data_IF_223548076047
#
_entry.id   IF_223548076047
#
_cell.length_a   1.000
_cell.length_b   1.000
_cell.length_c   1.000
_cell.angle_alpha   90.00
_cell.angle_beta   90.00
_cell.angle_gamma   90.00
#
_symmetry.space_group_name_H-M   'P 1'
#
loop_
_entity.id
_entity.type
_entity.pdbx_description
1 polymer ?
#
# COMPACT_ATOMS: atom_id res chain seq x y z
N UNK A 1 10.71 6.80 -20.99
CA UNK A 1 11.98 6.77 -20.02
C UNK A 1 11.09 6.19 -18.68
N UNK A 2 12.06 4.79 -18.29
CA UNK A 2 11.70 4.16 -16.67
C UNK A 2 11.71 5.13 -15.44
N UNK A 3 10.02 5.06 -15.31
CA UNK A 3 10.18 5.73 -13.70
C UNK A 3 10.48 4.71 -12.45
N UNK A 4 11.54 5.64 -11.88
CA UNK A 4 12.09 5.22 -10.81
C UNK A 4 11.20 5.15 -9.21
N UNK A 5 11.22 3.72 -8.62
CA UNK A 5 10.60 3.68 -7.66
C UNK A 5 11.83 3.40 -6.18
N UNK A 6 11.36 3.92 -5.20
CA UNK A 6 11.88 3.55 -3.66
C UNK A 6 11.26 2.58 -3.01
N UNK A 7 11.78 1.40 -2.70
CA UNK A 7 11.12 0.36 -2.73
C UNK A 7 11.67 -0.33 -0.95
N UNK A 8 10.95 0.31 0.08
CA UNK A 8 11.67 -0.04 1.62
C UNK A 8 10.66 -1.33 2.03
N UNK A 9 11.54 -2.15 2.77
CA UNK A 9 11.33 -3.33 3.37
C UNK A 9 11.46 -3.39 4.91
N UNK A 10 11.76 -2.56 5.66
CA UNK A 10 12.44 -2.52 6.67
C UNK A 10 11.34 -2.85 7.70
N UNK A 11 11.54 -4.07 8.69
CA UNK A 11 10.80 -3.96 9.96
C UNK A 11 11.83 -4.26 11.23
N UNK A 12 11.23 -3.56 12.10
CA UNK A 12 11.43 -3.95 13.55
C UNK A 12 10.23 -4.43 14.21
N UNK A 13 9.38 -4.49 13.26
CA UNK A 13 8.26 -6.07 13.79
C UNK A 13 8.35 -6.98 13.46
N UNK A 14 6.85 -7.40 13.18
CA UNK A 14 6.98 -8.70 12.48
C UNK A 14 7.62 -8.38 10.72
N UNK A 15 8.12 -9.66 10.13
CA UNK A 15 8.42 -9.56 9.13
C UNK A 15 7.96 -10.81 8.32
N UNK A 16 6.74 -10.43 7.15
CA UNK A 16 6.65 -11.16 6.17
C UNK A 16 7.30 -11.97 5.16
N UNK A 17 7.37 -13.56 5.19
CA UNK A 17 8.23 -14.22 4.06
C UNK A 17 7.58 -13.75 3.02
N UNK A 18 6.38 -12.81 3.13
CA UNK A 18 6.45 -12.99 1.29
C UNK A 18 6.97 -11.27 0.72
N UNK A 19 7.93 -10.71 1.60
CA UNK A 19 8.90 -9.64 1.03
C UNK A 19 9.60 -9.88 -0.47
N UNK A 20 10.76 -10.99 -0.48
CA UNK A 20 11.07 -11.53 -1.45
C UNK A 20 10.38 -11.13 -2.67
N UNK A 21 9.62 -11.81 -2.71
CA UNK A 21 8.48 -12.49 -3.77
C UNK A 21 7.73 -10.96 -4.02
N UNK A 22 6.89 -10.15 -3.32
CA UNK A 22 6.70 -8.91 -3.52
C UNK A 22 7.74 -8.04 -3.88
N UNK A 23 8.80 -7.88 -3.70
CA UNK A 23 9.94 -7.40 -4.51
C UNK A 23 10.70 -7.54 -5.86
N UNK A 24 10.51 -8.96 -5.95
CA UNK A 24 10.49 -9.27 -7.38
C UNK A 24 9.23 -9.12 -8.19
N UNK A 25 8.21 -9.15 -7.80
CA UNK A 25 6.96 -9.30 -8.25
C UNK A 25 6.74 -7.35 -8.88
N UNK A 26 7.57 -6.37 -7.94
CA UNK A 26 7.33 -4.92 -8.60
C UNK A 26 8.63 -4.89 -9.51
N UNK A 27 9.94 -5.37 -9.40
CA UNK A 27 10.66 -5.51 -10.46
C UNK A 27 10.46 -5.36 -11.81
N UNK A 28 9.86 -6.51 -11.85
CA UNK A 28 8.82 -7.06 -12.98
C UNK A 28 8.04 -6.01 -13.93
N UNK A 29 7.16 -5.48 -13.22
CA UNK A 29 6.40 -4.51 -13.65
C UNK A 29 6.80 -3.65 -14.54
N UNK A 30 6.22 -3.87 -15.60
CA UNK A 30 6.79 -2.67 -16.68
C UNK A 30 6.96 -1.29 -16.42
N UNK A 31 7.33 -0.30 -17.13
CA UNK A 31 7.45 0.96 -16.88
C UNK A 31 7.92 1.68 -15.56
N UNK A 32 8.72 0.71 -14.90
CA UNK A 32 9.19 1.17 -13.31
C UNK A 32 10.39 0.18 -13.27
N UNK A 33 11.44 1.05 -12.70
CA UNK A 33 13.01 1.09 -12.36
C UNK A 33 13.10 1.27 -10.61
N UNK A 34 13.28 -0.66 -9.90
CA UNK A 34 13.09 -0.28 -8.53
C UNK A 34 14.36 -0.24 -7.68
N UNK A 35 14.58 0.36 -7.33
CA UNK A 35 15.75 0.80 -6.19
C UNK A 35 14.92 -0.01 -5.01
N UNK A 36 15.55 -1.38 -4.69
CA UNK A 36 15.37 -1.55 -2.94
C UNK A 36 15.92 -1.45 -2.34
N UNK A 37 15.56 -1.26 -0.79
CA UNK A 37 16.30 -0.89 0.64
C UNK A 37 15.47 -1.19 1.64
N UNK A 38 16.83 -1.69 2.79
CA UNK A 38 15.74 -1.49 3.99
C UNK A 38 17.01 -0.60 4.44
N UNK A 39 17.63 -0.01 4.59
CA UNK A 39 18.30 1.14 4.84
C UNK A 39 18.00 2.26 5.47
N UNK A 40 17.12 2.59 6.43
CA UNK A 40 16.91 3.76 6.87
C UNK A 40 17.52 5.03 6.33
N UNK A 41 19.00 5.23 6.33
CA UNK A 41 19.59 5.93 5.98
C UNK A 41 18.95 6.73 4.52
N UNK A 42 18.59 5.72 3.45
CA UNK A 42 18.22 6.14 1.98
C UNK A 42 17.27 7.43 2.30
N UNK A 43 16.51 7.30 3.05
CA UNK A 43 15.44 8.02 3.24
C UNK A 43 15.87 9.20 3.70
N UNK A 44 17.09 9.61 4.31
CA UNK A 44 17.24 10.42 4.68
C UNK A 44 18.16 11.62 3.60
N UNK A 45 18.36 11.07 2.51
CA UNK A 45 18.86 11.46 1.65
C UNK A 45 17.84 11.86 0.48
N UNK A 46 17.99 13.30 -0.51
CA UNK A 46 16.57 13.40 -1.67
C UNK A 46 15.99 12.57 -2.33
N UNK A 47 14.77 12.84 -2.30
CA UNK A 47 13.95 11.71 -2.75
C UNK A 47 12.90 12.19 -4.33
N UNK A 48 13.48 12.99 -4.56
CA UNK A 48 13.23 13.66 -5.93
C UNK A 48 13.40 13.13 -6.89
N UNK A 49 14.43 12.33 -6.86
CA UNK A 49 15.03 11.19 -7.99
C UNK A 49 13.67 10.17 -8.74
N UNK A 50 12.54 9.40 -7.38
CA UNK A 50 12.01 9.41 -7.25
C UNK A 50 10.42 9.27 -7.65
N UNK A 51 9.86 9.10 -8.47
CA UNK A 51 8.68 9.12 -8.90
C UNK A 51 7.21 8.57 -7.71
N UNK A 52 7.60 7.42 -6.90
CA UNK A 52 7.09 7.16 -5.90
C UNK A 52 8.09 6.44 -4.97
N UNK A 53 7.35 6.42 -3.51
CA UNK A 53 8.06 5.40 -2.61
C UNK A 53 7.23 4.72 -1.91
N UNK A 54 7.82 3.52 -1.85
CA UNK A 54 6.83 2.24 -1.55
C UNK A 54 7.11 1.22 -0.01
N UNK A 55 6.38 1.74 0.60
CA UNK A 55 6.64 0.90 2.15
C UNK A 55 5.85 -0.24 1.50
N UNK A 56 6.71 -1.54 1.09
CA UNK A 56 6.02 -2.43 1.37
C UNK A 56 6.11 -4.05 2.43
N UNK A 57 5.04 -4.23 3.03
CA UNK A 57 5.45 -4.76 4.33
C UNK A 57 6.34 -4.41 5.44
N UNK A 58 6.73 -3.34 5.40
CA UNK A 58 6.95 -2.66 6.54
C UNK A 58 6.22 -2.44 7.64
N UNK A 59 6.88 -2.78 9.36
CA UNK A 59 6.35 -2.92 10.48
C UNK A 59 7.59 -2.03 11.40
N UNK A 60 6.60 -1.59 12.12
CA UNK A 60 7.27 -1.10 13.60
C UNK A 60 8.13 0.71 13.34
N UNK A 61 8.71 1.19 14.15
CA UNK A 61 9.45 1.96 13.66
C UNK A 61 10.97 1.95 12.98
N UNK A 62 10.39 2.19 11.68
CA UNK A 62 11.56 1.76 10.48
C UNK A 62 12.24 3.39 10.27
N UNK A 63 11.66 4.57 10.53
CA UNK A 63 12.47 5.33 9.63
C UNK A 63 13.16 6.34 11.54
N UNK A 64 14.43 6.82 10.80
CA UNK A 64 14.92 7.70 11.55
C UNK A 64 14.14 9.25 11.45
N UNK A 65 14.74 9.92 12.42
CA UNK A 65 13.60 11.29 12.54
C UNK A 65 13.84 12.33 11.43
N UNK A 66 14.98 12.33 10.84
CA UNK A 66 15.69 12.79 9.56
C UNK A 66 14.82 12.16 8.64
N UNK A 67 14.55 10.68 8.31
CA UNK A 67 13.75 9.84 7.27
C UNK A 67 12.24 10.31 7.40
N UNK A 68 11.82 10.77 8.55
CA UNK A 68 10.52 10.96 8.87
C UNK A 68 10.45 12.38 8.03
N UNK A 69 11.16 13.32 8.52
CA UNK A 69 11.15 14.73 8.04
C UNK A 69 10.94 15.08 5.71
N UNK A 70 12.10 13.85 5.64
CA UNK A 70 12.41 13.95 4.62
C UNK A 70 11.20 13.41 3.41
N UNK A 71 10.83 12.46 3.89
CA UNK A 71 9.08 11.78 3.42
C UNK A 71 8.06 12.97 3.78
N UNK A 72 8.14 13.41 4.88
CA UNK A 72 6.93 14.46 4.65
C UNK A 72 7.03 15.86 3.78
N UNK A 73 8.15 16.15 3.79
CA UNK A 73 8.15 17.32 2.64
C UNK A 73 8.82 16.76 1.61
N UNK A 74 9.01 15.42 0.91
CA UNK A 74 8.74 14.84 -0.39
C UNK A 74 7.26 14.66 -0.87
N UNK A 75 6.26 14.26 0.34
CA UNK A 75 4.77 13.88 -0.09
C UNK A 75 4.19 15.20 -0.19
N UNK A 76 4.73 15.96 0.78
CA UNK A 76 4.18 17.74 1.05
C UNK A 76 4.73 18.18 -0.41
N UNK A 77 5.46 18.15 -1.36
CA UNK A 77 5.78 18.58 -2.42
C UNK A 77 5.30 18.04 -3.95
N UNK A 78 4.80 17.12 -3.40
CA UNK A 78 4.16 16.01 -4.70
C UNK A 78 4.45 14.96 -5.29
N UNK A 79 5.43 14.24 -4.50
CA UNK A 79 6.00 12.72 -4.50
C UNK A 79 4.99 11.95 -4.07
N UNK A 80 5.17 10.54 -5.05
CA UNK A 80 3.90 9.79 -4.77
C UNK A 80 4.14 8.81 -3.89
N UNK A 81 3.26 8.56 -2.67
CA UNK A 81 3.77 7.13 -2.03
C UNK A 81 2.77 6.09 -2.00
N UNK A 82 2.73 4.77 -1.62
CA UNK A 82 2.12 3.89 -1.75
C UNK A 82 2.62 3.03 -0.53
N UNK A 83 1.36 2.32 0.18
CA UNK A 83 1.72 1.51 0.71
C UNK A 83 0.64 0.09 1.27
N UNK A 84 1.66 -0.96 0.97
CA UNK A 84 1.21 -2.34 0.58
C UNK A 84 0.99 -2.96 2.12
N UNK A 85 0.20 -3.79 2.41
CA UNK A 85 -0.13 -4.57 3.40
C UNK A 85 0.38 -3.94 5.15
N UNK A 86 1.45 -4.38 5.45
CA UNK A 86 1.90 -4.15 6.97
C UNK A 86 2.26 -2.89 6.82
N UNK A 87 2.96 -1.78 5.90
CA UNK A 87 2.82 -0.60 5.64
C UNK A 87 1.48 0.00 6.80
N UNK A 88 0.68 -0.61 7.26
CA UNK A 88 -0.35 0.28 7.92
C UNK A 88 0.06 -0.28 9.69
N UNK A 89 0.88 -0.93 9.87
CA UNK A 89 1.52 -1.54 11.06
C UNK A 89 3.07 -0.55 11.26
N UNK A 90 3.31 0.38 10.75
CA UNK A 90 4.36 1.16 10.76
C UNK A 90 4.34 2.39 11.24
N UNK A 91 5.84 2.93 11.92
CA UNK A 91 5.44 4.21 12.72
C UNK A 91 3.85 4.78 13.23
N UNK A 92 4.02 3.77 13.79
CA UNK A 92 3.04 4.12 15.46
C UNK A 92 3.01 5.61 16.19
N UNK A 93 4.39 5.84 16.41
CA UNK A 93 4.68 6.67 17.73
C UNK A 93 4.34 8.54 16.27
N UNK A 94 4.32 8.42 15.27
CA UNK A 94 4.42 9.12 14.09
C UNK A 94 3.28 9.67 13.78
N UNK A 95 2.49 10.33 14.41
CA UNK A 95 1.14 10.47 13.90
C UNK A 95 0.97 11.36 12.33
N UNK A 96 1.51 12.12 11.64
CA UNK A 96 1.35 12.29 10.59
C UNK A 96 1.61 11.01 9.46
N UNK A 97 2.06 10.10 10.05
CA UNK A 97 2.08 8.78 9.25
C UNK A 97 1.11 8.14 9.12
N UNK A 98 0.02 8.29 10.24
CA UNK A 98 -1.40 8.03 10.25
C UNK A 98 -1.73 8.43 9.13
N UNK A 99 -2.19 9.61 9.28
CA UNK A 99 -2.64 10.61 8.18
C UNK A 99 -2.33 10.42 7.12
N UNK A 100 -0.53 10.07 6.59
CA UNK A 100 -0.64 10.09 5.29
C UNK A 100 -1.21 8.85 4.65
N UNK A 101 -1.14 7.22 5.42
CA UNK A 101 -1.84 6.81 5.28
C UNK A 101 -3.31 6.52 5.12
N UNK A 102 -4.06 7.25 6.12
CA UNK A 102 -5.31 7.50 6.15
C UNK A 102 -5.88 6.39 7.38
N UNK A 103 -5.43 5.31 7.19
CA UNK A 103 -5.73 4.57 8.73
C UNK A 103 -4.33 3.98 9.24
N UNK A 104 -4.90 3.34 10.09
CA UNK A 104 -3.73 2.57 10.87
C UNK A 104 -4.43 0.96 11.41
N UNK A 105 -3.14 -0.13 11.50
CA UNK A 105 -3.87 -1.33 11.86
C UNK A 105 -4.07 -1.54 12.92
N UNK A 106 -4.89 -2.21 12.99
CA UNK A 106 -5.78 -2.74 14.81
C UNK A 106 -5.89 -4.22 14.89
N UNK A 107 -6.14 -5.49 14.14
CA UNK A 107 -6.10 -6.50 14.01
C UNK A 107 -6.85 -7.06 13.02
N UNK A 108 -5.85 -8.65 12.68
CA UNK A 108 -6.63 -9.63 11.42
C UNK A 108 -7.34 -10.72 11.61
N UNK A 109 -8.29 -10.88 11.52
CA UNK A 109 -8.63 -12.48 11.68
C UNK A 109 -7.51 -13.86 10.87
N UNK A 110 -8.05 -14.91 10.98
CA UNK A 110 -6.79 -15.94 10.64
C UNK A 110 -6.79 -15.79 8.83
N UNK A 111 -5.66 -16.27 8.39
CA UNK A 111 -5.37 -16.12 7.06
C UNK A 111 -6.45 -16.77 6.20
N UNK A 112 -8.03 -16.52 5.16
CA UNK A 112 -8.90 -17.04 4.87
C UNK A 112 -9.22 -16.69 3.22
N UNK A 113 -9.71 -17.52 2.66
CA UNK A 113 -10.59 -16.93 1.58
C UNK A 113 -11.48 -16.02 1.71
N UNK A 114 -11.89 -14.98 0.82
CA UNK A 114 -13.31 -14.21 1.26
C UNK A 114 -13.26 -13.74 -0.12
N UNK A 115 -13.74 -12.17 -0.04
CA UNK A 115 -14.58 -11.51 -1.42
C UNK A 115 -14.05 -10.11 -0.97
N UNK A 116 -13.66 -9.39 -2.12
CA UNK A 116 -13.25 -8.15 -2.53
C UNK A 116 -14.38 -7.57 -3.14
N UNK A 117 -15.09 -5.92 -2.72
CA UNK A 117 -16.08 -5.83 -3.40
C UNK A 117 -15.50 -4.33 -3.99
N UNK A 118 -15.69 -4.89 -5.05
CA UNK A 118 -14.66 -3.33 -5.69
C UNK A 118 -15.86 -2.11 -6.46
N UNK A 119 -15.53 -1.40 -5.97
CA UNK A 119 -16.27 -0.06 -5.54
C UNK A 119 -16.08 1.07 -6.85
N UNK A 120 -14.74 1.23 -6.80
CA UNK A 120 -14.33 2.09 -8.01
C UNK A 120 -13.77 1.06 -9.10
N UNK A 121 -14.74 1.17 -10.82
CA UNK A 121 -14.07 0.23 -11.06
C UNK A 121 -13.38 1.50 -12.62
N UNK A 122 -13.22 2.68 -12.12
CA UNK A 122 -12.31 3.91 -12.63
C UNK A 122 -10.91 4.22 -13.02
N UNK A 123 -11.02 3.84 -11.64
CA UNK A 123 -9.23 3.77 -10.98
C UNK A 123 -8.04 2.80 -11.58
N UNK A 124 -7.00 3.54 -11.74
CA UNK A 124 -5.93 2.28 -12.33
C UNK A 124 -5.84 0.82 -11.76
N UNK A 125 -5.72 1.26 -10.50
CA UNK A 125 -6.13 -0.18 -9.63
C UNK A 125 -7.13 -1.47 -9.33
N UNK A 126 -7.94 -0.77 -9.93
CA UNK A 126 -9.41 -1.36 -9.54
C UNK A 126 -9.81 -2.04 -11.20
N UNK A 127 -10.03 -1.51 -11.94
CA UNK A 127 -10.18 -1.40 -13.30
C UNK A 127 -10.54 -2.43 -13.98
N UNK A 128 -9.35 -3.28 -14.02
CA UNK A 128 -9.07 -4.56 -14.61
C UNK A 128 -9.96 -5.55 -13.59
N UNK A 129 -9.97 -5.47 -12.45
CA UNK A 129 -10.83 -6.29 -11.43
C UNK A 129 -12.13 -6.52 -11.80
N UNK A 130 -12.82 -7.78 -11.38
CA UNK A 130 -14.38 -8.19 -11.43
C UNK A 130 -15.17 -7.12 -10.28
N UNK A 131 -16.35 -6.94 -10.43
CA UNK A 131 -17.09 -6.15 -8.86
C UNK A 131 -16.73 -7.53 -7.79
N UNK A 132 -16.98 -8.31 -8.21
CA UNK A 132 -16.43 -9.34 -6.81
C UNK A 132 -15.01 -9.79 -7.23
N UNK A 133 -14.34 -10.03 -6.28
CA UNK A 133 -12.85 -10.44 -6.85
C UNK A 133 -12.84 -11.60 -5.68
N UNK A 134 -12.87 -12.16 -5.75
CA UNK A 134 -12.19 -13.82 -4.76
C UNK A 134 -11.12 -13.71 -4.52
N UNK A 135 -10.37 -13.50 -3.40
CA UNK A 135 -8.96 -13.38 -2.87
C UNK A 135 -9.23 -14.29 -1.35
N UNK A 136 -7.58 -14.39 -1.29
CA UNK A 136 -7.02 -15.25 -0.09
C UNK A 136 -5.86 -14.61 0.70
N UNK A 137 -6.41 -13.77 1.85
CA UNK A 137 -5.40 -12.69 2.48
C UNK A 137 -5.68 -12.91 3.99
N UNK A 138 -4.91 -12.20 4.85
CA UNK A 138 -5.54 -11.51 6.34
C UNK A 138 -6.52 -10.23 6.22
N UNK A 139 -7.30 -10.47 6.52
CA UNK A 139 -8.80 -9.42 5.95
C UNK A 139 -8.12 -8.56 7.75
N UNK A 140 -7.33 -6.76 7.17
CA UNK A 140 -6.89 -6.19 8.10
C UNK A 140 -8.57 -5.10 8.61
N UNK A 141 -8.81 -5.46 10.10
CA UNK A 141 -9.18 -4.56 10.29
C UNK A 141 -8.29 -3.48 10.76
N UNK A 142 -9.06 -2.02 11.11
CA UNK A 142 -8.32 -0.62 10.92
C UNK A 142 -8.59 -0.05 12.06
N UNK A 143 -8.22 0.51 13.01
CA UNK A 143 -8.78 1.25 14.31
C UNK A 143 -9.15 2.23 14.41
N UNK A 144 -9.63 3.02 12.92
CA UNK A 144 -10.80 4.20 12.27
C UNK A 144 -11.07 3.86 10.53
N UNK A 145 -11.73 3.96 10.15
CA UNK A 145 -12.44 3.73 8.79
C UNK A 145 -11.78 4.99 7.84
N UNK A 146 -10.78 4.45 6.91
CA UNK A 146 -10.21 5.78 5.89
C UNK A 146 -11.34 6.37 4.97
N UNK A 147 -12.38 6.10 5.42
CA UNK A 147 -13.55 6.78 4.23
C UNK A 147 -13.93 7.74 4.57
N UNK A 148 -14.09 8.48 5.43
CA UNK A 148 -14.07 10.23 5.65
C UNK A 148 -13.22 10.93 5.33
N UNK A 149 -11.85 10.26 4.94
CA UNK A 149 -10.81 11.16 4.02
C UNK A 149 -10.36 10.68 2.95
N UNK A 150 -10.56 9.25 2.88
CA UNK A 150 -9.82 8.63 1.27
C UNK A 150 -10.97 8.50 0.57
N UNK A 151 -10.79 8.31 -1.25
CA UNK A 151 -11.47 7.37 -1.92
C UNK A 151 -10.92 5.94 -1.93
N UNK A 152 -12.17 5.34 -0.99
CA UNK A 152 -12.23 4.01 -1.16
C UNK A 152 -12.29 3.29 -2.79
N UNK A 153 -11.89 2.24 -3.17
CA UNK A 153 -11.22 1.92 -4.41
C UNK A 153 -11.93 0.11 -4.38
N UNK A 154 -11.59 -0.19 -3.01
CA UNK A 154 -12.35 -1.77 -3.07
C UNK A 154 -12.46 -1.76 -1.25
N UNK A 155 -13.65 -2.58 -0.78
CA UNK A 155 -13.67 -2.95 0.65
C UNK A 155 -14.33 -4.64 0.67
N UNK A 156 -13.84 -5.42 1.91
CA UNK A 156 -14.24 -6.75 2.26
C UNK A 156 -15.74 -6.57 2.13
N UNK A 157 -16.05 -7.66 1.47
CA UNK A 157 -17.47 -8.28 2.15
C UNK A 157 -17.19 -9.34 3.29
N UNK A 158 -17.23 -8.90 4.60
CA UNK A 158 -17.15 -9.63 5.54
C UNK A 158 -18.49 -10.63 5.99
N UNK A 159 -19.25 -10.66 4.87
CA UNK A 159 -20.41 -12.24 4.85
C UNK A 159 -19.52 -12.96 4.50
N UNK A 160 -18.55 -13.00 3.53
CA UNK A 160 -17.79 -13.98 2.72
C UNK A 160 -16.65 -15.01 3.74
N UNK A 161 -16.38 -14.39 4.93
CA UNK A 161 -15.09 -14.92 6.00
C UNK A 161 -15.43 -14.98 7.31
N UNK A 162 -14.44 -15.42 8.32
CA UNK A 162 -14.74 -15.44 9.72
C UNK A 162 -14.15 -14.27 10.50
N UNK A 163 -14.76 -13.80 11.61
CA UNK A 163 -13.92 -12.62 12.26
C UNK A 163 -13.72 -11.00 12.34
N UNK A 164 -14.41 -10.82 11.18
CA UNK A 164 -14.36 -9.43 10.82
C UNK A 164 -14.76 -9.01 11.67
N UNK A 165 -14.29 -7.87 11.66
CA UNK A 165 -14.89 -6.26 12.85
C UNK A 165 -15.08 -4.95 12.30
N UNK A 166 -15.11 -4.48 11.21
CA UNK A 166 -15.31 -3.50 10.69
C UNK A 166 -17.01 -3.24 10.51
N UNK A 167 -17.81 -4.31 9.80
CA UNK A 167 -19.16 -4.69 10.16
C UNK A 167 -19.26 -4.16 8.35
N UNK A 168 -20.33 -3.76 8.10
CA UNK A 168 -20.72 -3.49 6.47
C UNK A 168 -20.13 -2.60 5.84
N UNK A 169 -19.16 -1.78 6.47
CA UNK A 169 -18.13 -0.96 5.87
C UNK A 169 -17.10 -1.05 6.03
N UNK A 170 -15.85 -1.96 5.40
CA UNK A 170 -14.50 -2.96 5.72
C UNK A 170 -14.27 -2.18 4.27
N UNK A 171 -13.59 -0.92 4.29
CA UNK A 171 -11.96 -0.32 3.34
C UNK A 171 -11.43 -1.40 3.67
N UNK A 172 -10.46 -2.04 2.08
CA UNK A 172 -9.26 -2.47 2.13
C UNK A 172 -8.04 -1.19 1.30
N UNK A 173 -8.67 -1.06 0.08
CA UNK A 173 -8.05 -0.19 -0.59
C UNK A 173 -8.40 1.06 -0.75
N UNK A 174 -7.52 2.03 -0.83
CA UNK A 174 -7.91 3.36 -1.06
C UNK A 174 -6.65 4.06 -1.69
N UNK A 175 -7.29 5.51 -2.01
CA UNK A 175 -6.22 6.62 -2.13
C UNK A 175 -6.66 8.02 -1.80
N UNK A 176 -5.84 8.82 -1.85
CA UNK A 176 -5.57 9.71 -1.12
C UNK A 176 -5.40 11.23 -1.72
N UNK A 177 -5.13 12.24 -1.21
CA UNK A 177 -4.06 13.31 -1.57
C UNK A 177 -3.60 14.10 -0.15
N UNK A 178 -2.31 13.81 -0.69
CA UNK A 178 -1.54 14.51 1.15
C UNK A 178 -1.01 15.96 0.70
N UNK A 179 -1.23 17.01 1.04
CA UNK A 179 -0.23 18.08 0.24
C UNK A 179 -0.41 18.04 -1.02
N UNK A 180 0.81 18.07 -1.37
CA UNK A 180 0.88 17.92 -3.44
C UNK A 180 0.57 16.47 -3.91
N UNK A 181 0.92 15.78 -3.41
CA UNK A 181 1.44 14.05 -3.30
C UNK A 181 0.17 13.58 -3.32
N UNK A 182 0.28 12.21 -3.84
CA UNK A 182 -0.71 11.29 -4.14
C UNK A 182 -0.19 10.06 -3.40
N UNK A 183 -0.76 9.55 -2.45
CA UNK A 183 -1.32 8.15 -1.43
C UNK A 183 -1.95 7.33 -2.23
N UNK A 184 -1.88 5.96 -2.29
CA UNK A 184 -2.08 4.88 -2.87
C UNK A 184 -2.12 3.70 -1.27
N UNK A 185 -3.03 2.75 -1.10
CA UNK A 185 -2.91 2.11 -0.09
C UNK A 185 -3.94 0.68 -0.76
N UNK A 186 -2.91 -0.73 0.06
CA UNK A 186 -3.56 -1.50 -0.28
C UNK A 186 -3.55 -2.48 0.66
N UNK A 187 -4.34 -2.85 1.56
CA UNK A 187 -4.24 -4.21 2.99
C UNK A 187 -3.88 -5.41 2.62
N UNK A 188 -4.30 -5.82 0.88
CA UNK A 188 -3.72 -6.65 0.97
C UNK A 188 -2.11 -7.63 0.35
N UNK A 189 -2.00 -8.89 0.47
CA UNK A 189 -0.62 -9.29 0.07
C UNK A 189 0.56 -9.63 0.95
N UNK A 190 -0.46 -10.32 1.94
CA UNK A 190 0.39 -11.37 3.46
C UNK A 190 1.12 -12.02 2.77
N UNK A 191 0.36 -12.97 1.56
CA UNK A 191 1.35 -14.53 1.17
C UNK A 191 1.68 -14.21 -0.05
N UNK A 192 2.81 -14.83 0.05
CA UNK A 192 3.90 -14.80 -1.50
C UNK A 192 3.31 -15.29 -2.79
N UNK A 193 1.76 -16.02 -2.44
CA UNK A 193 1.09 -16.62 -3.77
C UNK A 193 0.21 -15.12 -4.49
N UNK A 194 -0.05 -14.36 -3.72
CA UNK A 194 -0.91 -13.11 -4.02
C UNK A 194 0.22 -12.33 -5.08
N UNK A 195 1.72 -12.14 -4.90
CA UNK A 195 2.59 -11.71 -5.89
C UNK A 195 2.64 -12.20 -7.07
N UNK A 196 1.93 -13.56 -7.62
CA UNK A 196 2.36 -14.34 -8.60
C UNK A 196 0.60 -14.22 -8.97
N UNK A 197 -0.24 -13.87 -8.75
CA UNK A 197 -1.76 -13.65 -9.24
C UNK A 197 -1.24 -12.41 -10.44
N UNK A 198 -1.68 -12.57 -11.84
CA UNK A 198 -1.67 -11.51 -12.39
C UNK A 198 -2.92 -10.28 -11.99
N UNK A 199 -3.86 -10.71 -11.46
CA UNK A 199 -4.58 -9.44 -11.58
C UNK A 199 -3.99 -8.91 -10.23
N UNK A 200 -3.77 -9.28 -9.16
CA UNK A 200 -2.61 -8.40 -7.75
C UNK A 200 -1.90 -8.03 -8.38
N UNK A 201 -0.93 -8.16 -9.53
CA UNK A 201 0.10 -7.44 -10.13
C UNK A 201 -0.31 -6.24 -10.78
N UNK A 202 -1.08 -6.22 -11.31
CA UNK A 202 -1.99 -5.48 -12.06
C UNK A 202 -2.70 -4.34 -10.85
N UNK A 203 -2.74 -4.66 -10.22
CA UNK A 203 -3.89 -4.27 -8.76
C UNK A 203 -2.38 -3.10 -8.09
N UNK A 204 -1.29 -3.64 -7.92
CA UNK A 204 -0.51 -2.94 -7.45
C UNK A 204 0.10 -1.75 -8.54
N UNK A 205 0.45 -2.45 -9.82
CA UNK A 205 1.22 -1.23 -10.92
C UNK A 205 -0.02 -0.35 -11.23
N UNK A 206 -1.14 -0.60 -10.93
CA UNK A 206 -1.79 0.52 -11.11
C UNK A 206 -2.24 1.85 -10.46
N UNK A 207 -1.93 1.12 -8.77
CA UNK A 207 -2.34 1.80 -7.53
C UNK A 207 -0.85 2.96 -7.26
N UNK A 208 0.49 1.99 -7.56
CA UNK A 208 1.71 2.86 -7.58
C UNK A 208 1.60 3.48 -8.79
N UNK A 209 1.33 3.34 -9.73
CA UNK A 209 1.28 4.39 -11.26
C UNK A 209 0.55 5.59 -10.72
N UNK A 210 -0.72 5.64 -10.05
CA UNK A 210 -1.29 6.13 -10.09
C UNK A 210 -0.79 7.53 -8.95
N UNK A 211 -0.10 6.74 -7.90
CA UNK A 211 0.26 7.92 -6.81
C UNK A 211 1.87 8.51 -7.08
N UNK A 212 2.55 7.57 -8.39
CA UNK A 212 3.22 8.08 -9.04
C UNK A 212 3.37 9.17 -10.20
N UNK A 213 1.84 9.26 -10.31
CA UNK A 213 1.25 10.75 -10.81
C UNK A 213 1.62 10.01 -12.78
N UNK A 214 1.68 8.63 -12.58
CA UNK A 214 1.97 8.33 -14.24
C UNK A 214 0.61 8.33 -14.89
N UNK A 215 1.19 8.44 -16.49
CA UNK A 215 -0.14 7.51 -17.07
C UNK A 215 -0.29 6.32 -16.97
N UNK A 216 -1.34 5.49 -16.98
CA UNK A 216 -1.94 4.49 -17.07
C UNK A 216 -0.58 3.24 -17.72
N UNK A 217 -0.14 2.66 -16.83
CA UNK A 217 1.05 1.34 -17.37
C UNK A 217 -0.12 0.25 -18.03
N UNK A 218 -0.23 -0.09 -18.82
CA UNK A 218 -0.59 -1.14 -19.25
C UNK A 218 0.03 -2.53 -19.72
#
# INVERSE_FOLDING_TARGET
MTSRLLVFTRTTDYRHDSIPAAVDALRSLDGFGVDHTEDPAVLEAPLDAYAAVVFLSTSGEVLTPAGRARLAAYVGAGGGFAGVHAAACTEYTWPYYGDLLGARFARHPAYQPGRVLVEDRDHPATRHLPAVWEFTDEWYDFRTSPRGSARVLAAADESSYEGGGMGGDHPLVWCREQGAGRVFYTALGHAAEAYRDPDFRAHLGGGIAWAAGLPDVR
#
